data_IF_826093957482
#
_entry.id   IF_826093957482
#
_cell.length_a   1.000
_cell.length_b   1.000
_cell.length_c   1.000
_cell.angle_alpha   90.00
_cell.angle_beta   90.00
_cell.angle_gamma   90.00
#
_symmetry.space_group_name_H-M   'P 1'
#
loop_
_entity.id
_entity.type
_entity.pdbx_description
1 polymer ?
#
# COMPACT_ATOMS: atom_id res chain seq x y z
N UNK A 1 35.48 30.61 -62.65
CA UNK A 1 35.98 30.30 -61.02
C UNK A 1 35.54 31.57 -60.05
N UNK A 2 35.35 30.65 -58.84
CA UNK A 2 34.19 30.57 -58.02
C UNK A 2 34.46 31.32 -56.47
N UNK A 3 33.58 32.58 -57.02
CA UNK A 3 33.48 33.48 -55.41
C UNK A 3 32.82 33.16 -54.33
N UNK A 4 32.82 33.66 -53.77
CA UNK A 4 32.53 33.59 -52.07
C UNK A 4 31.01 33.60 -51.51
N UNK A 5 30.73 33.07 -50.46
CA UNK A 5 29.66 33.65 -49.45
C UNK A 5 28.61 34.59 -49.53
N UNK A 6 27.35 33.79 -49.64
CA UNK A 6 25.79 34.39 -48.80
C UNK A 6 24.79 33.69 -48.65
N UNK A 7 24.30 33.89 -46.84
CA UNK A 7 22.93 33.85 -46.66
C UNK A 7 21.76 33.35 -47.64
N UNK A 8 21.06 32.07 -46.62
CA UNK A 8 19.56 31.55 -47.29
C UNK A 8 18.82 32.10 -46.59
N UNK A 9 17.69 32.87 -46.57
CA UNK A 9 16.53 33.13 -46.38
C UNK A 9 15.59 31.97 -46.14
N UNK A 10 14.30 31.59 -45.64
CA UNK A 10 13.10 32.00 -46.18
C UNK A 10 12.27 32.15 -44.66
N UNK A 11 11.51 32.80 -44.77
CA UNK A 11 10.26 33.19 -43.64
C UNK A 11 9.94 33.94 -42.65
N UNK A 12 9.66 35.08 -42.76
CA UNK A 12 9.03 35.88 -41.77
C UNK A 12 7.89 35.57 -41.63
N UNK A 13 7.35 34.93 -39.88
CA UNK A 13 5.95 35.35 -40.06
C UNK A 13 5.77 36.49 -38.70
N UNK A 14 5.36 37.38 -39.36
CA UNK A 14 4.45 38.60 -38.78
C UNK A 14 3.78 37.93 -36.83
N UNK A 15 3.87 37.90 -36.16
CA UNK A 15 3.77 38.20 -34.68
C UNK A 15 2.13 39.48 -34.51
N UNK A 16 1.47 38.77 -34.69
CA UNK A 16 0.25 39.47 -34.28
C UNK A 16 -0.07 40.00 -32.95
N UNK A 17 0.13 41.00 -32.26
CA UNK A 17 0.24 41.02 -30.87
C UNK A 17 -0.94 40.64 -30.22
N UNK A 18 -1.27 40.07 -29.76
CA UNK A 18 -2.69 39.73 -28.50
C UNK A 18 -3.54 38.08 -28.98
N UNK A 19 -2.41 36.72 -29.21
CA UNK A 19 -2.63 35.60 -28.66
C UNK A 19 -1.95 35.67 -27.88
N UNK A 20 -2.49 34.98 -26.38
CA UNK A 20 -2.23 34.40 -25.01
C UNK A 20 -1.51 32.71 -25.92
N UNK A 21 -0.50 32.49 -25.47
CA UNK A 21 0.22 31.29 -25.37
C UNK A 21 -1.05 30.57 -25.27
N UNK A 22 -1.23 29.87 -25.86
CA UNK A 22 -1.96 28.35 -26.71
C UNK A 22 -1.57 27.54 -25.54
N UNK A 23 -1.42 27.11 -24.57
CA UNK A 23 -0.50 25.63 -23.76
C UNK A 23 -1.00 24.67 -24.32
N UNK A 24 -0.97 23.87 -25.36
CA UNK A 24 -0.31 22.71 -25.92
C UNK A 24 -1.23 21.96 -24.43
N UNK A 25 -2.20 21.33 -24.73
CA UNK A 25 -3.02 20.36 -23.63
C UNK A 25 -1.67 19.58 -22.96
N UNK A 26 -1.78 19.53 -21.82
CA UNK A 26 -0.80 19.06 -21.27
C UNK A 26 -1.19 17.05 -21.55
N UNK A 27 0.00 16.28 -21.81
CA UNK A 27 -0.48 14.71 -22.22
C UNK A 27 -1.59 14.74 -21.14
N UNK A 28 -2.10 13.43 -21.18
CA UNK A 28 -3.51 13.00 -20.12
C UNK A 28 -2.42 12.19 -18.87
N UNK A 29 -2.47 12.83 -17.82
CA UNK A 29 -1.44 12.08 -16.91
C UNK A 29 -1.54 10.49 -17.18
N UNK A 30 -0.65 10.09 -16.92
CA UNK A 30 -0.22 8.82 -17.03
C UNK A 30 -0.95 8.18 -15.73
N UNK A 31 -2.00 6.66 -16.21
CA UNK A 31 -2.72 5.96 -14.99
C UNK A 31 -1.91 5.60 -13.92
N UNK A 32 -2.11 6.23 -12.67
CA UNK A 32 -1.27 5.40 -11.16
C UNK A 32 -1.07 4.39 -11.55
N UNK A 33 -2.21 3.31 -11.59
CA UNK A 33 -2.05 1.99 -11.68
C UNK A 33 -1.91 1.39 -13.76
N UNK A 34 -1.45 1.72 -13.97
CA UNK A 34 -1.00 1.54 -15.37
C UNK A 34 -1.18 0.07 -15.74
N UNK A 35 -0.33 -0.40 -15.90
CA UNK A 35 -0.91 -2.15 -16.35
C UNK A 35 -1.41 -2.97 -15.51
N UNK A 36 -1.62 -2.58 -14.03
CA UNK A 36 -2.30 -3.49 -13.30
C UNK A 36 -4.31 -3.06 -13.42
N UNK A 37 -4.32 -2.41 -14.38
CA UNK A 37 -5.65 -1.63 -14.45
C UNK A 37 -7.05 -2.94 -15.12
N UNK A 38 -6.13 -3.59 -16.36
CA UNK A 38 -6.55 -5.16 -16.86
C UNK A 38 -6.98 -5.64 -15.58
N UNK A 39 -5.75 -6.15 -14.69
CA UNK A 39 -5.87 -6.74 -14.14
C UNK A 39 -6.79 -6.84 -12.77
N UNK A 40 -7.11 -5.51 -12.15
CA UNK A 40 -8.11 -5.81 -11.50
C UNK A 40 -9.35 -5.98 -12.02
N UNK A 41 -9.62 -5.83 -13.43
CA UNK A 41 -11.15 -6.03 -14.42
C UNK A 41 -11.45 -7.89 -14.09
N UNK A 42 -9.81 -7.94 -14.51
CA UNK A 42 -10.40 -9.40 -14.93
C UNK A 42 -10.30 -10.51 -12.92
N UNK A 43 -10.15 -9.68 -12.70
CA UNK A 43 -9.88 -10.42 -11.09
C UNK A 43 -11.16 -11.03 -10.91
N UNK A 44 -12.32 -10.54 -11.41
CA UNK A 44 -13.58 -10.67 -10.66
C UNK A 44 -14.30 -10.45 -9.61
N UNK A 45 -13.13 -9.34 -9.00
CA UNK A 45 -13.37 -8.29 -7.89
C UNK A 45 -13.62 -6.99 -7.77
N UNK A 46 -13.65 -6.31 -9.25
CA UNK A 46 -14.07 -5.09 -9.97
C UNK A 46 -16.04 -4.81 -9.85
N UNK A 47 -15.92 -4.48 -8.38
CA UNK A 47 -17.30 -3.13 -8.33
C UNK A 47 -18.00 -2.49 -9.11
N UNK A 48 -16.41 -1.34 -9.78
CA UNK A 48 -17.05 -0.10 -10.50
C UNK A 48 -18.48 -0.04 -10.82
N UNK A 49 -18.97 -1.30 -11.70
CA UNK A 49 -20.09 -1.00 -12.48
C UNK A 49 -21.71 -1.47 -11.44
N UNK A 50 -20.96 -1.32 -10.64
CA UNK A 50 -22.20 -2.11 -8.87
C UNK A 50 -22.60 -0.40 -9.40
N UNK A 51 -21.67 0.68 -8.82
CA UNK A 51 -22.19 1.92 -8.34
C UNK A 51 -22.45 2.68 -9.78
N UNK A 52 -21.99 2.49 -10.45
CA UNK A 52 -22.51 3.23 -12.53
C UNK A 52 -23.93 2.68 -12.97
N UNK A 53 -23.95 1.57 -12.82
CA UNK A 53 -25.59 1.25 -13.20
C UNK A 53 -27.12 0.79 -12.20
N UNK A 54 -26.81 0.82 -10.88
CA UNK A 54 -26.98 0.65 -10.19
C UNK A 54 -27.59 -1.26 -9.90
N UNK A 55 -28.25 -1.55 -8.81
CA UNK A 55 -28.52 -2.90 -8.58
C UNK A 55 -29.54 -3.32 -9.63
N UNK A 56 -30.30 -3.06 -10.58
CA UNK A 56 -31.07 -2.85 -11.55
C UNK A 56 -29.97 -3.24 -12.76
N UNK A 57 -29.68 -3.14 -13.40
CA UNK A 57 -28.66 -3.68 -13.90
C UNK A 57 -28.11 -5.34 -14.31
N UNK A 58 -28.34 -6.31 -14.85
CA UNK A 58 -28.18 -7.29 -14.77
C UNK A 58 -26.55 -7.26 -14.80
N UNK A 59 -26.00 -6.59 -15.82
CA UNK A 59 -24.11 -6.67 -15.44
C UNK A 59 -23.44 -6.38 -13.98
N UNK A 60 -24.54 -5.52 -13.64
CA UNK A 60 -24.06 -5.13 -11.96
C UNK A 60 -24.20 -6.29 -11.02
N UNK A 61 -25.61 -6.67 -11.15
CA UNK A 61 -25.63 -7.58 -10.50
C UNK A 61 -24.99 -8.94 -10.49
N UNK A 62 -24.20 -9.28 -11.98
CA UNK A 62 -23.44 -10.23 -11.98
C UNK A 62 -22.16 -10.04 -11.44
N UNK A 63 -21.84 -9.07 -11.70
CA UNK A 63 -20.28 -8.50 -10.56
C UNK A 63 -20.16 -8.62 -9.38
N UNK A 64 -21.40 -8.39 -8.69
CA UNK A 64 -21.83 -8.65 -7.39
C UNK A 64 -21.76 -9.88 -6.94
N UNK A 65 -22.40 -10.66 -7.46
CA UNK A 65 -22.86 -12.30 -7.51
C UNK A 65 -21.29 -13.23 -7.49
N UNK A 66 -20.15 -12.59 -8.63
CA UNK A 66 -18.95 -12.90 -8.42
C UNK A 66 -18.17 -12.61 -7.51
N UNK A 67 -18.20 -11.71 -7.09
CA UNK A 67 -17.31 -10.93 -6.27
C UNK A 67 -17.90 -11.49 -4.44
N UNK A 68 -19.09 -11.78 -4.31
CA UNK A 68 -19.23 -12.33 -3.53
C UNK A 68 -19.58 -13.91 -3.02
N UNK A 69 -18.90 -14.47 -4.23
CA UNK A 69 -18.60 -16.21 -4.55
C UNK A 69 -17.50 -16.08 -4.49
N UNK A 70 -16.83 -15.39 -4.37
CA UNK A 70 -14.93 -15.23 -4.93
C UNK A 70 -14.44 -14.77 -2.78
N UNK A 71 -15.60 -14.07 -2.35
CA UNK A 71 -15.27 -13.88 -0.95
C UNK A 71 -15.71 -14.90 -0.03
N UNK A 72 -17.02 -15.64 -0.59
CA UNK A 72 -17.57 -16.97 0.19
C UNK A 72 -16.51 -17.92 0.27
N UNK A 73 -15.79 -18.08 -0.90
CA UNK A 73 -14.77 -18.94 -0.91
C UNK A 73 -13.52 -19.25 -0.22
N UNK A 74 -13.27 -17.83 -0.29
CA UNK A 74 -11.88 -17.68 0.74
C UNK A 74 -12.28 -17.38 2.29
N UNK A 75 -14.01 -16.89 2.86
CA UNK A 75 -14.02 -17.16 3.62
C UNK A 75 -14.22 -18.66 4.55
N UNK A 76 -14.61 -19.46 3.75
CA UNK A 76 -15.08 -20.78 3.77
C UNK A 76 -13.60 -21.26 3.95
N UNK A 77 -12.25 -21.17 3.06
CA UNK A 77 -11.03 -21.63 3.99
C UNK A 77 -10.77 -21.13 5.37
N UNK A 78 -10.72 -19.88 5.52
CA UNK A 78 -11.11 -19.36 7.19
C UNK A 78 -11.29 -20.28 8.12
N UNK A 79 -12.25 -20.45 7.74
CA UNK A 79 -13.39 -21.16 8.92
C UNK A 79 -12.79 -22.74 8.59
N UNK A 80 -12.38 -23.50 7.44
CA UNK A 80 -11.84 -24.53 7.58
C UNK A 80 -10.28 -24.43 8.57
N UNK A 81 -9.62 -23.82 7.99
CA UNK A 81 -8.40 -23.43 9.12
C UNK A 81 -8.35 -23.68 10.93
N UNK A 82 -9.49 -22.48 10.96
CA UNK A 82 -10.36 -22.30 12.17
C UNK A 82 -10.63 -23.59 13.04
N UNK A 83 -11.05 -24.29 12.54
CA UNK A 83 -11.98 -25.82 12.64
C UNK A 83 -10.99 -26.72 13.04
N UNK A 84 -9.45 -26.78 12.82
CA UNK A 84 -8.65 -27.30 13.35
C UNK A 84 -8.47 -27.71 14.91
N UNK A 85 -8.76 -28.90 15.05
CA UNK A 85 -8.46 -29.31 16.29
C UNK A 85 -6.97 -29.82 16.58
N UNK A 86 -6.14 -28.74 17.11
CA UNK A 86 -4.71 -29.67 17.70
C UNK A 86 -4.49 -29.01 19.26
N UNK A 87 -3.51 -29.95 19.79
CA UNK A 87 -2.86 -28.99 21.01
C UNK A 87 -2.81 -28.16 20.95
N UNK A 88 -2.54 -27.12 21.77
CA UNK A 88 -1.65 -25.63 22.14
C UNK A 88 -0.30 -26.01 22.21
N UNK A 89 0.30 -25.22 21.28
CA UNK A 89 1.79 -25.05 21.44
C UNK A 89 2.84 -26.53 19.85
N UNK A 90 0.95 -27.16 19.62
CA UNK A 90 1.50 -27.89 19.25
C UNK A 90 2.11 -28.00 17.43
N UNK A 91 2.80 -28.15 16.41
CA UNK A 91 3.04 -27.69 14.97
C UNK A 91 1.41 -27.72 14.31
N UNK A 92 0.69 -28.50 14.70
CA UNK A 92 -0.54 -28.50 13.77
C UNK A 92 -1.57 -27.18 14.54
N UNK A 93 -1.33 -26.77 15.79
CA UNK A 93 -1.96 -25.76 16.45
C UNK A 93 -1.62 -24.27 15.44
N UNK A 94 0.23 -24.15 15.53
CA UNK A 94 0.82 -23.16 15.02
C UNK A 94 0.58 -22.97 13.76
N UNK A 95 0.63 -24.18 12.44
CA UNK A 95 0.43 -24.29 11.57
C UNK A 95 -1.02 -23.61 10.82
N UNK A 96 -2.35 -24.70 11.10
CA UNK A 96 -3.29 -23.90 11.08
C UNK A 96 -3.79 -22.31 11.55
N UNK A 97 -3.62 -22.43 12.85
CA UNK A 97 -3.33 -20.46 13.14
C UNK A 97 -2.70 -19.49 11.86
N UNK A 98 -1.45 -20.12 11.52
CA UNK A 98 -0.93 -19.22 10.52
C UNK A 98 -0.98 -18.82 9.50
N UNK A 99 -1.82 -20.25 8.46
CA UNK A 99 -2.77 -20.19 7.45
C UNK A 99 -4.10 -19.73 7.63
N UNK A 100 -4.67 -19.59 8.22
CA UNK A 100 -5.68 -19.35 9.38
C UNK A 100 -5.82 -17.53 9.07
N UNK A 101 -4.91 -16.89 9.72
CA UNK A 101 -4.36 -15.40 9.83
C UNK A 101 -4.35 -14.84 8.39
N UNK A 102 -3.12 -15.91 7.47
CA UNK A 102 -3.10 -15.70 6.00
C UNK A 102 -4.12 -15.82 5.19
N UNK A 103 -4.84 -16.45 5.34
CA UNK A 103 -6.14 -16.74 4.35
C UNK A 103 -7.07 -15.52 4.86
N UNK A 104 -7.16 -14.93 5.87
CA UNK A 104 -8.15 -13.68 6.85
C UNK A 104 -7.33 -12.29 6.31
N UNK A 105 -5.87 -12.37 5.54
CA UNK A 105 -5.38 -11.47 5.26
C UNK A 105 -5.86 -10.89 3.49
N UNK A 106 -5.68 -12.21 3.29
CA UNK A 106 -6.59 -12.62 1.72
C UNK A 106 -8.01 -12.26 1.77
N UNK A 107 -9.03 -12.41 2.65
CA UNK A 107 -10.16 -11.99 2.46
C UNK A 107 -10.41 -10.25 2.94
N UNK A 108 -9.43 -9.67 3.90
CA UNK A 108 -9.74 -8.53 4.06
C UNK A 108 -9.15 -7.59 2.64
N UNK A 109 -8.17 -8.21 1.99
CA UNK A 109 -7.60 -7.74 0.96
C UNK A 109 -8.82 -7.44 -0.19
N UNK A 110 -9.47 -9.25 -0.63
CA UNK A 110 -10.84 -8.92 -1.38
C UNK A 110 -11.43 -7.98 -1.15
N UNK A 111 -12.01 -7.56 0.62
CA UNK A 111 -13.15 -6.53 0.49
C UNK A 111 -12.70 -5.49 0.63
N UNK A 112 -11.24 -4.92 0.23
CA UNK A 112 -10.65 -3.73 0.49
C UNK A 112 -10.84 -3.35 -1.36
N UNK A 113 -10.19 -4.50 -2.23
CA UNK A 113 -10.19 -4.23 -3.51
C UNK A 113 -11.80 -3.92 -4.00
N UNK A 114 -12.71 -4.56 -3.35
CA UNK A 114 -13.94 -4.59 -3.65
C UNK A 114 -14.63 -3.28 -3.28
N UNK A 115 -14.06 -2.69 -2.01
CA UNK A 115 -14.89 -1.53 -1.49
C UNK A 115 -14.19 -0.36 -2.67
N UNK A 116 -12.82 -0.02 -2.72
CA UNK A 116 -12.20 0.81 -3.48
C UNK A 116 -12.44 0.69 -4.78
N UNK A 117 -13.02 -0.08 -5.77
CA UNK A 117 -13.30 -0.45 -6.67
C UNK A 117 -14.46 0.47 -7.26
N UNK A 118 -15.54 -0.29 -6.32
CA UNK A 118 -16.96 0.35 -5.91
C UNK A 118 -17.06 1.90 -6.04
N UNK A 119 -15.90 2.26 -4.88
CA UNK A 119 -15.69 3.77 -4.81
C UNK A 119 -15.05 4.55 -5.79
N UNK A 120 -14.50 4.18 -6.53
CA UNK A 120 -13.60 4.67 -7.61
C UNK A 120 -12.67 5.19 -6.75
N UNK A 121 -12.37 5.08 -6.14
CA UNK A 121 -11.56 5.60 -4.97
C UNK A 121 -10.10 6.20 -5.82
N UNK A 122 -9.57 5.02 -6.90
CA UNK A 122 -8.39 5.61 -7.03
C UNK A 122 -8.64 6.54 -8.26
N UNK A 123 -9.82 6.60 -9.30
CA UNK A 123 -9.65 7.79 -9.89
C UNK A 123 -9.63 9.29 -9.28
N UNK A 124 -10.90 9.29 -8.17
CA UNK A 124 -11.08 10.40 -7.26
C UNK A 124 -9.48 11.22 -7.05
N UNK A 125 -8.83 10.25 -6.81
CA UNK A 125 -7.34 10.14 -5.89
C UNK A 125 -6.49 10.83 -7.17
N UNK A 126 -6.91 10.11 -8.43
CA UNK A 126 -5.74 11.23 -9.25
C UNK A 126 -6.34 12.17 -9.70
N UNK A 127 -8.02 12.29 -9.72
CA UNK A 127 -8.32 13.79 -10.08
C UNK A 127 -7.72 14.65 -9.26
N UNK A 128 -7.51 14.64 -7.86
CA UNK A 128 -7.14 15.61 -7.23
C UNK A 128 -5.88 15.78 -6.92
N UNK A 129 -5.08 14.78 -7.25
CA UNK A 129 -4.07 14.27 -7.48
C UNK A 129 -2.87 15.71 -8.78
N UNK A 130 -4.02 15.87 -10.28
CA UNK A 130 -3.74 16.18 -10.90
C UNK A 130 -4.36 17.73 -10.93
N UNK A 131 -5.07 18.35 -9.67
CA UNK A 131 -5.13 19.35 -9.56
C UNK A 131 -4.08 20.14 -8.61
N UNK A 132 -3.11 19.11 -7.58
CA UNK A 132 -2.45 19.29 -7.02
C UNK A 132 -1.41 19.83 -7.97
N UNK A 133 -0.83 19.17 -9.29
CA UNK A 133 0.00 19.18 -10.04
C UNK A 133 0.26 20.38 -11.03
N UNK A 134 -1.20 20.55 -10.97
CA UNK A 134 -1.21 22.49 -11.87
C UNK A 134 -0.95 22.93 -10.62
N UNK A 135 -0.78 23.20 -9.12
CA UNK A 135 -0.14 23.94 -8.66
C UNK A 135 1.29 23.61 -8.22
N UNK A 136 2.07 23.18 -9.24
CA UNK A 136 3.85 23.30 -8.75
C UNK A 136 4.23 24.39 -9.27
N UNK A 137 5.15 24.95 -8.76
CA UNK A 137 6.10 25.85 -9.36
C UNK A 137 7.25 25.31 -10.33
N UNK A 138 7.49 23.77 -10.36
CA UNK A 138 8.24 23.28 -11.28
C UNK A 138 7.62 21.96 -11.73
N UNK A 139 7.68 21.48 -12.76
CA UNK A 139 7.21 20.65 -13.66
C UNK A 139 8.56 19.58 -14.56
N UNK A 140 8.62 18.35 -13.28
CA UNK A 140 9.20 17.42 -13.47
C UNK A 140 8.47 15.92 -14.07
N UNK A 141 8.90 15.93 -15.40
CA UNK A 141 8.40 14.34 -16.21
C UNK A 141 8.59 13.42 -15.23
N UNK A 142 9.86 13.08 -14.58
CA UNK A 142 10.93 12.31 -14.08
C UNK A 142 9.51 11.83 -12.71
N UNK A 143 9.15 13.01 -12.24
CA UNK A 143 8.26 12.43 -11.06
C UNK A 143 6.92 11.83 -10.96
N UNK A 144 6.41 12.43 -12.76
CA UNK A 144 5.39 11.74 -13.02
C UNK A 144 5.46 10.64 -13.76
N UNK A 145 6.39 9.90 -13.93
CA UNK A 145 6.85 8.23 -14.44
C UNK A 145 6.36 7.20 -13.20
N UNK A 146 5.52 6.48 -14.01
CA UNK A 146 5.25 5.27 -12.33
C UNK A 146 6.13 4.06 -13.47
N UNK A 147 6.38 4.12 -14.49
CA UNK A 147 7.22 3.05 -15.13
C UNK A 147 8.15 2.07 -13.73
N UNK A 148 8.58 2.75 -13.77
CA UNK A 148 9.93 2.26 -12.67
C UNK A 148 9.15 1.83 -11.78
N UNK A 149 8.32 2.02 -10.89
CA UNK A 149 7.57 2.26 -9.81
C UNK A 149 6.63 0.77 -10.26
N UNK A 150 6.31 0.46 -11.47
CA UNK A 150 5.09 -0.52 -11.39
C UNK A 150 5.85 -1.98 -11.78
N UNK A 151 7.28 -1.89 -12.62
CA UNK A 151 7.79 -2.63 -12.41
C UNK A 151 8.60 -3.15 -10.72
N UNK A 152 8.83 -2.40 -10.10
CA UNK A 152 8.98 -2.61 -8.85
C UNK A 152 7.69 -3.48 -7.76
N UNK A 153 6.41 -2.85 -8.32
CA UNK A 153 5.20 -3.44 -7.71
C UNK A 153 5.60 -5.36 -7.99
N UNK A 154 5.25 -5.39 -9.67
CA UNK A 154 5.39 -6.48 -10.51
C UNK A 154 6.36 -7.46 -9.46
N UNK A 155 7.52 -7.02 -9.23
CA UNK A 155 8.55 -7.99 -8.29
C UNK A 155 8.35 -8.42 -7.14
N UNK A 156 7.44 -7.24 -6.35
CA UNK A 156 7.00 -7.32 -5.05
C UNK A 156 5.85 -8.47 -5.38
N UNK A 157 4.97 -8.96 -5.88
CA UNK A 157 3.97 -9.69 -6.59
C UNK A 157 4.28 -11.17 -6.44
N UNK A 158 5.54 -11.41 -7.34
CA UNK A 158 6.06 -12.64 -7.57
C UNK A 158 6.20 -13.94 -6.16
N UNK A 159 6.92 -13.41 -5.40
CA UNK A 159 7.45 -14.14 -4.03
C UNK A 159 5.95 -14.73 -3.65
N UNK A 160 4.97 -13.30 -3.74
CA UNK A 160 3.19 -14.06 -2.97
C UNK A 160 2.80 -15.05 -3.76
N UNK A 161 2.91 -15.18 -4.77
CA UNK A 161 2.20 -16.21 -5.94
C UNK A 161 3.15 -17.51 -5.66
N UNK A 162 4.53 -17.51 -5.76
CA UNK A 162 5.52 -18.58 -5.81
C UNK A 162 5.24 -19.00 -4.19
N UNK A 163 5.49 -18.50 -3.14
CA UNK A 163 5.57 -19.30 -1.87
C UNK A 163 4.18 -19.70 -1.52
N UNK A 164 2.76 -18.48 -1.93
CA UNK A 164 1.73 -19.09 -1.45
C UNK A 164 0.95 -20.60 -2.22
N UNK A 165 1.22 -20.64 -3.67
CA UNK A 165 0.98 -21.42 -4.48
C UNK A 165 2.04 -23.06 -4.13
N UNK A 166 2.94 -22.71 -4.27
CA UNK A 166 4.12 -23.95 -3.81
C UNK A 166 3.87 -24.96 -2.44
N UNK A 167 3.30 -23.83 -1.88
CA UNK A 167 2.70 -24.49 -0.16
C UNK A 167 1.41 -25.40 -0.73
N UNK A 168 0.55 -24.82 -1.20
CA UNK A 168 -0.64 -25.28 -1.75
C UNK A 168 -0.42 -26.32 -2.49
N UNK A 169 0.16 -26.60 -3.53
CA UNK A 169 0.78 -27.62 -4.54
C UNK A 169 0.95 -28.92 -3.64
N UNK A 170 2.28 -27.95 -2.97
CA UNK A 170 2.87 -29.28 -1.95
C UNK A 170 1.88 -30.29 -1.26
N UNK A 171 1.13 -29.38 -0.30
CA UNK A 171 -0.25 -30.02 0.51
C UNK A 171 -0.97 -30.94 -0.48
N UNK A 172 -1.43 -29.76 -1.62
CA UNK A 172 -2.38 -31.22 -2.39
C UNK A 172 -1.70 -32.06 -3.24
N UNK A 173 -0.59 -32.53 -3.16
CA UNK A 173 0.09 -33.59 -3.95
C UNK A 173 0.27 -34.81 -2.78
N UNK A 174 0.71 -34.55 -1.69
CA UNK A 174 1.25 -34.93 -0.59
C UNK A 174 -0.03 -35.39 0.47
N UNK A 175 -0.89 -34.94 0.30
CA UNK A 175 -2.19 -35.02 0.90
C UNK A 175 -2.00 -34.90 2.52
N UNK A 176 -0.90 -34.24 2.90
CA UNK A 176 -0.69 -33.35 4.39
C UNK A 176 -0.57 -32.03 4.18
N UNK A 177 -1.39 -32.02 4.79
CA UNK A 177 -1.35 -30.08 5.47
C UNK A 177 -1.02 -30.22 7.12
N UNK A 178 -1.47 -30.82 7.66
CA UNK A 178 -0.32 -31.03 8.88
C UNK A 178 0.61 -32.21 9.03
N UNK A 179 1.72 -31.32 9.69
CA UNK A 179 3.23 -31.96 9.64
C UNK A 179 3.46 -32.81 10.58
N UNK A 180 2.22 -33.07 11.36
CA UNK A 180 1.99 -34.07 12.65
C UNK A 180 0.99 -34.94 12.48
N UNK A 181 1.03 -36.21 13.07
CA UNK A 181 -0.23 -37.29 12.57
C UNK A 181 -1.44 -36.99 13.52
N UNK A 182 -2.29 -37.46 13.49
CA UNK A 182 -3.66 -38.13 13.42
C UNK A 182 -5.01 -37.32 13.40
N UNK A 183 -4.96 -36.18 12.71
CA UNK A 183 -6.28 -35.46 12.21
C UNK A 183 -6.52 -35.37 10.35
N UNK A 184 -7.46 -36.75 10.36
CA UNK A 184 -7.32 -36.59 8.74
C UNK A 184 -8.48 -36.52 8.17
N UNK A 185 -9.43 -34.93 8.70
CA UNK A 185 -10.32 -34.74 8.62
C UNK A 185 -10.39 -33.82 7.62
N UNK A 186 -9.11 -33.07 6.93
CA UNK A 186 -8.86 -32.76 5.87
C UNK A 186 -8.49 -33.28 4.59
N UNK A 187 -7.95 -34.94 4.72
CA UNK A 187 -7.44 -35.17 3.69
C UNK A 187 -8.77 -35.69 2.17
N UNK A 188 -9.87 -35.84 2.88
CA UNK A 188 -11.15 -36.47 2.26
C UNK A 188 -11.76 -35.55 1.72
N UNK A 189 -12.19 -34.06 2.38
CA UNK A 189 -12.46 -32.81 2.26
C UNK A 189 -12.48 -32.33 0.57
N UNK A 190 -13.33 -32.36 -0.18
CA UNK A 190 -13.36 -31.32 -1.24
C UNK A 190 -12.51 -30.01 -1.30
N UNK A 191 -12.80 -29.09 -0.07
CA UNK A 191 -11.97 -28.09 -0.18
C UNK A 191 -10.24 -28.26 -0.37
N UNK A 192 -10.24 -29.50 -0.14
CA UNK A 192 -8.75 -29.76 -0.14
C UNK A 192 -8.25 -29.57 -1.19
N UNK A 193 -9.04 -30.47 -2.47
CA UNK A 193 -8.72 -30.73 -3.67
C UNK A 193 -8.43 -29.67 -4.41
N UNK A 194 -9.48 -28.35 -4.23
CA UNK A 194 -9.81 -27.03 -4.56
C UNK A 194 -8.49 -26.09 -3.89
N UNK A 195 -7.82 -26.61 -3.06
CA UNK A 195 -7.21 -25.36 -2.18
C UNK A 195 -6.59 -24.70 -3.11
N UNK A 196 -5.71 -25.04 -3.55
CA UNK A 196 -4.60 -24.07 -4.91
C UNK A 196 -5.48 -23.30 -6.02
N UNK A 197 -6.62 -23.54 -6.14
CA UNK A 197 -7.72 -22.50 -6.70
C UNK A 197 -7.81 -21.57 -6.00
N UNK A 198 -8.66 -22.21 -4.59
CA UNK A 198 -9.10 -20.86 -3.49
C UNK A 198 -7.48 -20.04 -3.23
N UNK A 199 -6.64 -20.80 -2.62
CA UNK A 199 -5.12 -20.27 -2.55
C UNK A 199 -4.35 -18.79 -4.16
N UNK A 200 -4.79 -19.42 -5.08
CA UNK A 200 -4.53 -18.64 -6.43
C UNK A 200 -5.89 -17.27 -6.63
N UNK A 201 -6.75 -17.65 -6.01
CA UNK A 201 -7.89 -16.16 -5.87
C UNK A 201 -7.21 -15.51 -4.66
N UNK A 202 -6.77 -16.29 -3.87
CA UNK A 202 -6.38 -15.61 -2.58
C UNK A 202 -4.93 -14.51 -2.52
N UNK A 203 -4.21 -14.91 -3.71
CA UNK A 203 -3.10 -14.38 -3.88
C UNK A 203 -3.25 -13.27 -5.02
N UNK A 204 -4.21 -13.34 -5.81
CA UNK A 204 -5.21 -12.41 -6.41
C UNK A 204 -5.44 -11.08 -5.79
N UNK A 205 -6.16 -11.63 -5.24
CA UNK A 205 -6.75 -10.60 -4.00
C UNK A 205 -6.07 -9.90 -3.19
N UNK A 206 -4.66 -10.65 -2.66
CA UNK A 206 -3.91 -9.66 -1.79
C UNK A 206 -2.80 -9.20 -2.65
N UNK A 207 -2.40 -9.45 -3.89
CA UNK A 207 -1.85 -8.48 -4.81
C UNK A 207 -2.14 -7.51 -5.29
N UNK A 208 -3.35 -7.75 -5.30
CA UNK A 208 -4.01 -6.18 -6.29
C UNK A 208 -4.10 -5.12 -5.02
N UNK A 209 -4.49 -5.87 -3.92
CA UNK A 209 -4.66 -4.55 -2.94
C UNK A 209 -3.51 -4.68 -2.05
N UNK A 210 -2.26 -5.28 -1.82
CA UNK A 210 -0.45 -4.68 -1.77
C UNK A 210 -0.38 -3.17 -2.87
N UNK A 211 -1.01 -3.67 -4.69
CA UNK A 211 -0.54 -2.76 -5.28
C UNK A 211 -1.15 -1.69 -4.91
N UNK A 212 -2.94 -1.41 -4.80
CA UNK A 212 -3.28 -0.32 -5.02
C UNK A 212 -2.79 0.81 -3.39
N UNK A 213 -2.85 -0.14 -3.00
CA UNK A 213 -2.32 0.23 -1.21
C UNK A 213 -1.03 0.96 -1.68
N UNK A 214 -0.12 0.37 -2.09
CA UNK A 214 1.23 0.72 -2.09
C UNK A 214 1.48 1.79 -2.79
N UNK A 215 0.96 2.01 -4.29
CA UNK A 215 0.65 2.80 -5.26
C UNK A 215 0.08 4.44 -5.17
N UNK A 216 -0.70 4.28 -4.55
CA UNK A 216 -1.48 5.35 -3.74
C UNK A 216 -0.86 6.05 -2.90
N UNK A 217 -0.40 5.56 -1.91
CA UNK A 217 0.98 5.84 -0.40
C UNK A 217 2.10 6.54 -1.39
N UNK A 218 2.39 5.89 -2.21
CA UNK A 218 4.15 6.32 -2.90
C UNK A 218 3.66 7.32 -3.46
N UNK A 219 2.57 7.30 -4.65
CA UNK A 219 2.14 8.96 -5.28
C UNK A 219 1.99 9.86 -4.23
N UNK A 220 1.50 9.85 -3.15
CA UNK A 220 1.33 10.70 -2.24
C UNK A 220 2.69 11.62 -1.39
N UNK A 221 3.48 10.43 -1.35
CA UNK A 221 4.13 10.56 -0.75
C UNK A 221 5.36 10.96 -1.49
N UNK A 222 5.35 10.86 -3.06
CA UNK A 222 6.09 11.69 -3.74
C UNK A 222 5.79 13.60 -4.18
N UNK A 223 5.06 13.49 -3.87
CA UNK A 223 4.09 14.84 -3.91
C UNK A 223 4.23 15.27 -3.00
N UNK A 224 4.18 14.91 -1.67
CA UNK A 224 4.49 15.79 -0.52
C UNK A 224 6.14 15.93 -0.11
N UNK A 225 6.74 14.53 -0.68
CA UNK A 225 8.66 15.19 -0.93
C UNK A 225 9.13 16.64 -1.82
N UNK A 226 8.22 16.33 -3.05
CA UNK A 226 8.66 17.28 -4.29
C UNK A 226 8.23 18.80 -3.73
N UNK A 227 6.63 18.85 -2.69
CA UNK A 227 6.56 20.15 -2.00
C UNK A 227 7.53 21.06 -0.88
N UNK A 228 7.95 19.55 0.16
CA UNK A 228 8.95 19.78 0.99
C UNK A 228 10.00 20.42 0.02
N UNK A 229 11.02 19.78 -1.05
CA UNK A 229 11.80 20.55 -2.00
C UNK A 229 11.53 21.44 -2.50
N UNK A 230 10.27 22.04 -3.11
CA UNK A 230 9.96 23.56 -3.18
C UNK A 230 10.25 24.41 -2.49
N UNK A 231 9.47 23.94 -1.00
CA UNK A 231 9.59 25.17 0.26
C UNK A 231 10.71 24.92 0.27
N UNK A 232 11.46 24.33 0.42
CA UNK A 232 13.30 24.57 1.21
C UNK A 232 13.77 25.17 -0.04
N UNK A 233 13.80 24.96 -1.43
CA UNK A 233 14.49 26.52 -1.99
C UNK A 233 13.80 27.66 -2.16
N UNK A 234 12.66 27.75 -2.00
CA UNK A 234 11.74 28.91 -1.56
C UNK A 234 12.28 29.47 -0.60
N UNK A 235 12.21 28.46 0.87
CA UNK A 235 12.97 29.80 1.85
C UNK A 235 14.41 29.67 1.79
N UNK A 236 15.30 28.85 1.11
CA UNK A 236 16.81 29.61 0.66
C UNK A 236 17.00 30.79 -0.31
N UNK A 237 16.31 31.01 -0.95
CA UNK A 237 15.90 31.89 -1.54
C UNK A 237 15.41 33.45 -1.42
N UNK A 238 14.34 33.40 0.16
CA UNK A 238 14.09 34.11 0.96
C UNK A 238 12.61 34.62 -0.28
N UNK A 239 12.35 33.50 -0.75
CA UNK A 239 11.02 33.95 -1.77
C UNK A 239 9.69 33.95 -0.86
N UNK A 240 9.97 33.31 0.55
CA UNK A 240 8.75 32.89 1.26
C UNK A 240 8.25 34.23 2.26
N UNK A 241 9.23 35.75 1.95
CA UNK A 241 9.14 37.07 1.96
C UNK A 241 7.71 37.44 1.22
N UNK A 242 7.31 36.94 0.24
CA UNK A 242 6.23 37.46 -0.62
C UNK A 242 4.77 36.82 -0.02
N UNK A 243 3.68 37.54 0.14
CA UNK A 243 2.51 37.53 0.88
C UNK A 243 1.85 36.79 -0.34
N UNK A 244 2.21 36.52 -1.61
CA UNK A 244 1.29 35.86 -2.64
C UNK A 244 1.91 34.74 -2.85
N UNK A 245 3.34 34.42 -2.80
CA UNK A 245 4.00 33.02 -2.78
C UNK A 245 3.68 32.09 -1.18
N UNK A 246 3.61 32.65 -0.23
CA UNK A 246 3.40 32.38 1.10
C UNK A 246 2.02 31.75 1.00
N UNK A 247 1.01 32.27 0.79
CA UNK A 247 -0.29 32.17 0.27
C UNK A 247 -0.75 30.61 -0.43
N UNK A 248 -0.02 30.85 -1.36
CA UNK A 248 -0.01 30.00 -2.68
C UNK A 248 0.72 28.61 -2.14
N UNK A 249 1.89 28.58 -1.38
CA UNK A 249 2.26 27.48 -0.45
C UNK A 249 1.78 27.09 0.43
N UNK A 250 0.50 27.62 1.54
CA UNK A 250 -0.33 27.56 2.26
C UNK A 250 -1.75 26.83 1.62
N UNK A 251 -2.14 27.19 0.79
CA UNK A 251 -3.13 26.61 -0.22
C UNK A 251 -3.03 25.27 -0.66
N UNK A 252 -2.01 25.20 -1.58
CA UNK A 252 -1.33 23.86 -1.43
C UNK A 252 -0.50 22.65 -0.51
N UNK A 253 -0.86 23.17 1.07
CA UNK A 253 -0.69 22.58 1.80
C UNK A 253 -1.90 21.97 2.27
N UNK A 254 -2.88 23.03 1.99
CA UNK A 254 -4.15 23.02 3.00
C UNK A 254 -4.52 21.61 1.98
N UNK A 255 -4.65 21.51 0.43
CA UNK A 255 -5.24 20.58 -0.50
C UNK A 255 -4.31 18.99 -0.26
N UNK A 256 -2.99 19.37 0.11
CA UNK A 256 -1.79 18.20 0.45
C UNK A 256 -2.37 17.29 1.46
N UNK A 257 -2.91 18.43 2.74
CA UNK A 257 -3.56 17.80 3.85
C UNK A 257 -4.80 16.94 3.74
N UNK A 258 -5.80 17.37 2.79
CA UNK A 258 -6.84 17.35 2.42
C UNK A 258 -7.12 15.26 1.36
N UNK A 259 -5.75 15.50 0.52
CA UNK A 259 -5.57 14.24 0.06
C UNK A 259 -5.35 13.27 1.04
N UNK A 260 -4.20 13.86 1.81
CA UNK A 260 -4.29 12.87 2.96
C UNK A 260 -4.64 12.72 3.70
N UNK A 261 -6.16 13.24 4.54
CA UNK A 261 -6.72 12.74 5.21
C UNK A 261 -7.93 12.00 4.14
N UNK A 262 -8.53 11.98 2.82
CA UNK A 262 -8.87 11.36 1.97
C UNK A 262 -8.52 10.00 1.67
N UNK A 263 -6.93 9.70 1.36
CA UNK A 263 -6.22 8.34 1.41
C UNK A 263 -6.70 7.80 3.07
N UNK A 264 -6.66 8.81 3.69
CA UNK A 264 -6.11 7.87 5.00
C UNK A 264 -7.84 6.98 5.07
N UNK A 265 -8.86 7.69 5.31
CA UNK A 265 -9.66 7.42 5.38
C UNK A 265 -10.24 5.88 4.60
N UNK A 266 -10.13 5.75 3.28
CA UNK A 266 -10.13 4.95 3.00
C UNK A 266 -8.75 3.90 2.94
N UNK A 267 -8.17 4.12 3.09
CA UNK A 267 -6.83 2.84 3.70
C UNK A 267 -6.79 2.12 4.74
N UNK A 268 -7.19 3.09 6.20
CA UNK A 268 -6.77 3.37 6.99
C UNK A 268 -6.94 1.74 7.94
N UNK A 269 -8.69 0.87 7.65
CA UNK A 269 -8.49 -0.05 7.64
C UNK A 269 -7.43 -1.24 7.30
N UNK A 270 -7.25 -1.13 6.20
CA UNK A 270 -6.43 -2.10 5.73
C UNK A 270 -5.23 -2.07 6.17
N UNK A 271 -4.69 -0.70 6.23
CA UNK A 271 -3.27 -0.49 6.46
C UNK A 271 -2.89 -1.13 8.59
N UNK A 272 -4.25 -1.44 8.29
CA UNK A 272 -4.50 -1.54 10.18
C UNK A 272 -4.11 -2.51 10.36
N UNK A 273 -5.33 -3.27 9.68
CA UNK A 273 -5.52 -5.29 10.14
C UNK A 273 -4.93 -5.77 9.11
N UNK A 274 -4.15 -5.33 8.12
CA UNK A 274 -3.46 -6.68 7.65
C UNK A 274 -2.10 -6.99 7.96
N UNK A 275 -0.96 -5.67 8.24
CA UNK A 275 0.20 -5.96 8.89
C UNK A 275 -0.34 -6.95 10.66
N UNK A 276 -1.28 -6.74 11.24
CA UNK A 276 -1.64 -7.37 12.12
C UNK A 276 -1.77 -9.12 12.00
N UNK A 277 -2.46 -9.09 11.40
CA UNK A 277 -2.79 -10.60 10.36
C UNK A 277 -1.41 -11.67 9.96
N UNK A 278 -0.61 -11.09 9.03
CA UNK A 278 0.33 -10.73 8.73
C UNK A 278 1.37 -11.13 9.96
N UNK A 279 1.71 -10.38 10.69
CA UNK A 279 2.45 -10.29 11.75
C UNK A 279 2.08 -11.32 12.89
N UNK A 280 0.94 -11.79 12.99
CA UNK A 280 0.50 -13.10 14.14
C UNK A 280 0.87 -14.23 13.01
N UNK A 281 0.86 -14.37 11.57
CA UNK A 281 1.06 -15.62 11.20
C UNK A 281 2.45 -15.94 10.93
N UNK A 282 3.65 -14.52 11.09
CA UNK A 282 4.49 -14.46 11.08
C UNK A 282 5.03 -15.49 12.24
N UNK A 283 4.78 -14.95 13.48
CA UNK A 283 4.59 -15.09 15.16
C UNK A 283 4.90 -17.02 14.72
N UNK A 284 3.43 -17.53 14.23
CA UNK A 284 3.41 -18.70 14.15
C UNK A 284 4.54 -19.62 13.46
N UNK A 285 4.55 -19.20 12.42
CA UNK A 285 5.83 -19.73 11.31
C UNK A 285 6.93 -19.92 11.38
N UNK A 286 7.62 -18.54 12.37
CA UNK A 286 8.60 -18.67 12.99
C UNK A 286 8.82 -19.74 14.30
N UNK A 287 7.84 -19.40 15.17
CA UNK A 287 7.92 -20.78 16.16
C UNK A 287 7.88 -22.49 15.68
N UNK A 288 7.58 -22.24 14.37
CA UNK A 288 7.48 -23.82 13.72
C UNK A 288 8.84 -24.15 13.71
N UNK A 289 9.55 -23.26 12.76
CA UNK A 289 10.59 -23.12 12.05
C UNK A 289 11.63 -23.59 13.25
N UNK A 290 11.57 -22.37 14.53
CA UNK A 290 12.70 -22.33 15.12
C UNK A 290 12.58 -23.72 16.58
N UNK A 291 11.12 -24.16 16.54
CA UNK A 291 11.04 -25.03 17.74
C UNK A 291 11.07 -26.79 17.29
N UNK A 292 10.77 -27.25 16.05
CA UNK A 292 10.40 -28.18 15.61
C UNK A 292 11.51 -28.63 14.17
N UNK A 293 12.90 -27.62 14.32
CA UNK A 293 13.55 -28.46 13.30
C UNK A 293 13.92 -29.43 12.63
N UNK A 294 14.14 -30.56 13.67
CA UNK A 294 14.56 -31.51 13.35
C UNK A 294 13.00 -33.02 13.26
N UNK A 295 12.06 -32.13 13.34
CA UNK A 295 11.09 -32.91 13.41
C UNK A 295 9.90 -32.62 11.80
N UNK A 296 10.87 -31.68 10.97
CA UNK A 296 10.04 -31.32 9.37
C UNK A 296 10.58 -32.06 9.03
N UNK A 297 9.86 -31.90 7.54
CA UNK A 297 10.06 -32.44 6.41
C UNK A 297 11.68 -31.45 5.77
N UNK A 298 12.46 -32.14 5.25
CA UNK A 298 12.96 -30.53 4.53
C UNK A 298 12.72 -29.80 3.85
N UNK A 299 11.94 -30.12 2.67
CA UNK A 299 11.07 -29.45 1.72
C UNK A 299 9.99 -28.34 2.39
N UNK A 300 9.46 -29.25 3.46
CA UNK A 300 8.49 -27.97 4.44
C UNK A 300 9.37 -27.25 5.04
N UNK A 301 10.59 -27.39 5.96
CA UNK A 301 10.88 -26.35 5.92
C UNK A 301 11.68 -25.58 5.74
N UNK A 302 11.61 -26.00 4.21
CA UNK A 302 12.61 -24.09 3.18
C UNK A 302 11.04 -23.91 2.58
N UNK A 303 9.51 -24.03 2.68
CA UNK A 303 8.46 -23.03 2.02
C UNK A 303 7.99 -22.68 3.70
N UNK A 304 8.17 -23.13 4.91
CA UNK A 304 7.92 -21.99 5.90
C UNK A 304 8.93 -21.28 6.78
N UNK A 305 10.02 -21.41 5.88
CA UNK A 305 11.19 -20.04 6.08
C UNK A 305 11.04 -19.07 5.13
N UNK A 306 10.49 -19.95 3.30
CA UNK A 306 9.91 -19.08 2.71
C UNK A 306 8.37 -18.17 3.30
N UNK A 307 7.92 -18.51 4.06
CA UNK A 307 6.61 -17.90 4.93
C UNK A 307 6.65 -16.83 5.46
N UNK A 308 8.11 -17.20 6.33
CA UNK A 308 8.83 -15.87 7.19
C UNK A 308 9.12 -14.51 6.33
N UNK A 309 9.67 -14.74 5.43
CA UNK A 309 10.01 -13.74 4.47
C UNK A 309 9.16 -12.70 4.02
N UNK A 310 7.75 -14.13 3.51
CA UNK A 310 6.87 -13.31 2.54
C UNK A 310 6.12 -12.13 3.73
N UNK A 311 5.81 -13.27 5.10
CA UNK A 311 4.85 -11.85 6.19
C UNK A 311 5.33 -10.82 6.57
N UNK A 312 6.93 -10.86 6.54
CA UNK A 312 7.87 -9.61 6.80
C UNK A 312 7.40 -8.92 5.84
N UNK A 313 7.74 -9.30 4.22
CA UNK A 313 7.56 -8.39 3.59
C UNK A 313 6.05 -7.79 2.81
N UNK A 314 5.02 -8.69 3.37
CA UNK A 314 3.77 -7.81 2.82
C UNK A 314 3.37 -6.81 4.57
N UNK A 315 4.09 -7.14 5.93
CA UNK A 315 3.77 -6.19 6.80
C UNK A 315 4.73 -4.55 6.63
N UNK A 316 5.84 -4.90 5.66
CA UNK A 316 6.45 -4.14 5.45
C UNK A 316 5.82 -3.33 4.32
N UNK A 317 5.22 -3.69 3.33
CA UNK A 317 4.72 -3.11 2.59
C UNK A 317 3.55 -2.24 3.24
N UNK A 318 3.03 -2.57 3.81
CA UNK A 318 1.60 -2.38 4.61
C UNK A 318 2.26 -0.96 5.22
N UNK A 319 2.98 -0.95 6.23
CA UNK A 319 3.40 0.20 7.44
C UNK A 319 4.58 0.99 6.76
N UNK A 320 5.37 0.76 5.97
CA UNK A 320 6.20 1.62 5.58
C UNK A 320 6.04 2.67 4.16
N UNK A 321 4.88 2.78 3.97
CA UNK A 321 4.63 3.49 3.13
C UNK A 321 4.28 4.71 3.80
N UNK A 322 2.91 4.07 4.85
CA UNK A 322 2.68 5.04 5.74
C UNK A 322 3.58 5.95 6.41
N UNK A 323 4.78 5.35 7.12
CA UNK A 323 5.79 5.77 8.04
C UNK A 323 6.25 7.09 7.06
N UNK A 324 6.54 6.70 6.05
CA UNK A 324 7.29 7.79 4.88
C UNK A 324 6.02 9.36 4.91
N UNK A 325 4.93 8.51 4.59
CA UNK A 325 3.54 10.15 4.27
C UNK A 325 3.71 10.61 5.76
N UNK A 326 4.06 10.20 6.84
CA UNK A 326 3.37 10.81 7.95
C UNK A 326 5.11 11.83 8.37
N UNK A 327 6.07 10.94 8.00
CA UNK A 327 8.03 11.78 8.38
C UNK A 327 7.52 13.06 7.18
N UNK A 328 7.70 12.87 5.89
CA UNK A 328 7.35 13.87 5.37
C UNK A 328 6.61 14.92 5.51
N UNK A 329 4.87 14.86 6.46
CA UNK A 329 4.12 15.98 6.56
C UNK A 329 5.22 16.38 7.72
N UNK A 330 5.43 15.78 8.84
CA UNK A 330 6.36 16.06 9.86
C UNK A 330 7.87 17.31 9.28
N UNK A 331 8.16 16.91 8.49
CA UNK A 331 9.54 17.14 7.86
C UNK A 331 8.85 18.78 6.88
N UNK A 332 7.46 18.97 6.95
CA UNK A 332 7.27 20.22 6.05
C UNK A 332 7.16 21.01 7.59
N UNK A 333 6.75 20.85 8.63
CA UNK A 333 7.07 21.80 9.67
C UNK A 333 7.77 22.13 10.30
N UNK A 334 9.00 20.81 10.19
CA UNK A 334 10.56 21.33 10.45
C UNK A 334 10.75 22.28 9.94
N UNK A 335 10.55 22.05 8.62
CA UNK A 335 10.94 23.16 7.41
C UNK A 335 10.93 25.09 7.69
N UNK A 336 9.22 25.03 8.17
CA UNK A 336 8.99 26.06 8.13
C UNK A 336 9.42 26.37 10.00
N UNK A 337 9.61 25.73 10.61
CA UNK A 337 10.14 26.08 12.19
C UNK A 337 11.88 26.82 12.06
N UNK A 338 12.22 26.02 10.70
CA UNK A 338 13.87 26.70 10.77
C UNK A 338 13.73 27.70 10.08
N UNK A 339 13.28 28.46 9.52
CA UNK A 339 13.19 29.70 8.48
C UNK A 339 12.61 31.07 9.46
N UNK A 340 14.03 31.20 10.02
CA UNK A 340 14.24 32.76 11.07
C UNK A 340 13.43 33.75 11.03
N UNK A 341 13.32 34.31 9.29
CA UNK A 341 12.82 35.34 8.88
C UNK A 341 11.48 35.23 8.48
N UNK A 342 10.54 34.38 8.43
CA UNK A 342 9.22 33.81 8.62
C UNK A 342 9.06 34.56 10.34
N UNK A 343 9.58 33.76 11.05
CA UNK A 343 9.67 33.87 12.68
C UNK A 343 9.51 35.66 13.04
N UNK A 344 9.93 36.22 12.70
CA UNK A 344 10.64 37.92 12.87
C UNK A 344 9.92 38.49 11.72
N UNK A 345 9.37 38.13 10.99
CA UNK A 345 8.51 39.29 9.97
C UNK A 345 7.64 40.40 10.44
N UNK A 346 7.32 41.53 10.45
CA UNK A 346 6.93 42.59 10.81
C UNK A 346 5.70 42.37 10.25
N UNK A 347 5.24 41.50 9.54
CA UNK A 347 3.79 41.87 8.63
C UNK A 347 2.76 40.42 9.17
N UNK A 348 2.10 41.00 9.91
CA UNK A 348 0.78 40.63 10.55
C UNK A 348 0.20 39.37 9.88
N UNK A 349 -0.22 39.74 8.60
CA UNK A 349 -0.91 38.91 7.65
C UNK A 349 0.14 37.70 7.37
N UNK A 350 1.29 37.70 6.68
CA UNK A 350 2.57 37.02 6.89
C UNK A 350 2.57 35.97 8.55
N UNK A 351 2.52 36.45 9.15
CA UNK A 351 2.92 35.79 10.54
C UNK A 351 1.73 34.99 10.75
N UNK A 352 0.66 35.21 10.31
CA UNK A 352 -0.85 34.94 10.09
C UNK A 352 -0.78 33.74 9.90
N UNK A 353 0.02 33.73 8.63
CA UNK A 353 -0.20 32.73 7.23
C UNK A 353 0.71 31.48 7.72
N UNK A 354 1.61 32.00 8.28
CA UNK A 354 2.79 31.28 8.60
C UNK A 354 2.26 30.44 10.08
N UNK A 355 1.73 30.93 10.88
CA UNK A 355 1.41 30.34 11.80
C UNK A 355 0.36 29.14 11.76
N UNK A 356 -0.93 29.30 10.92
CA UNK A 356 -2.20 29.14 10.80
C UNK A 356 -1.40 27.70 10.10
N UNK A 357 -0.48 27.68 8.76
CA UNK A 357 -0.38 26.48 8.20
C UNK A 357 0.85 26.01 8.97
N UNK A 358 1.78 26.21 10.24
CA UNK A 358 2.42 25.30 10.91
C UNK A 358 1.43 24.56 12.07
N UNK A 359 0.40 25.16 12.39
CA UNK A 359 -0.68 24.55 13.25
C UNK A 359 -1.08 24.03 12.71
N UNK A 360 -1.67 23.95 11.54
CA UNK A 360 -1.96 22.60 10.57
C UNK A 360 -1.18 21.54 10.00
N UNK A 361 0.05 21.85 10.23
CA UNK A 361 1.25 20.40 10.14
C UNK A 361 1.27 19.69 11.76
N UNK A 362 1.76 21.07 12.79
CA UNK A 362 1.29 20.08 14.37
C UNK A 362 0.15 19.27 14.65
N UNK A 363 -0.81 19.71 14.49
CA UNK A 363 -2.40 19.86 15.04
C UNK A 363 -3.38 19.02 14.23
N UNK A 364 -2.95 18.77 12.71
CA UNK A 364 -3.28 17.46 11.60
C UNK A 364 -3.85 16.85 12.85
N UNK A 365 -4.84 15.75 13.02
CA UNK A 365 -5.21 14.53 12.63
C UNK A 365 -5.08 13.95 12.07
N UNK A 366 -4.03 13.67 11.55
CA UNK A 366 -3.95 13.07 9.79
C UNK A 366 -2.88 11.43 10.08
N UNK A 367 -2.36 11.64 11.23
CA UNK A 367 -2.05 10.83 11.88
C UNK A 367 -2.39 9.40 11.61
N UNK A 368 -2.07 7.97 11.02
CA UNK A 368 -3.08 7.28 11.18
C UNK A 368 -2.39 6.15 11.92
N UNK A 369 -3.47 5.88 12.72
CA UNK A 369 -2.85 4.90 14.10
C UNK A 369 -3.32 3.20 13.52
N UNK A 370 -1.99 2.66 13.78
CA UNK A 370 -2.37 0.85 13.96
C UNK A 370 -3.58 0.53 14.78
N UNK A 371 -4.35 -0.19 14.67
CA UNK A 371 -5.21 -0.71 15.02
C UNK A 371 -6.18 0.18 15.56
N UNK A 372 -6.02 1.83 15.36
CA UNK A 372 -6.65 2.41 16.07
C UNK A 372 -6.22 2.90 17.29
N UNK A 373 -4.64 2.64 17.82
CA UNK A 373 -4.38 2.36 19.59
C UNK A 373 -2.87 3.30 19.17
N UNK A 374 -2.09 2.58 18.37
CA UNK A 374 -0.77 3.10 18.19
C UNK A 374 -0.93 4.30 17.17
N UNK A 375 0.07 5.46 16.99
CA UNK A 375 -0.11 6.08 15.75
C UNK A 375 1.35 5.51 15.33
N UNK A 376 1.05 5.35 13.69
CA UNK A 376 2.11 4.94 12.72
C UNK A 376 3.27 5.75 12.39
N UNK A 377 4.35 6.02 13.31
CA UNK A 377 5.68 6.67 12.92
C UNK A 377 6.69 5.87 13.10
N UNK A 378 7.90 6.40 12.31
CA UNK A 378 8.92 5.66 12.10
C UNK A 378 9.43 4.97 13.70
N UNK A 379 8.92 5.58 14.93
CA UNK A 379 9.40 4.30 16.12
C UNK A 379 8.46 3.64 16.25
N UNK A 380 7.24 3.93 16.07
CA UNK A 380 6.33 2.45 16.11
C UNK A 380 6.47 1.64 15.21
N UNK A 381 7.16 1.71 13.74
CA UNK A 381 6.85 0.94 13.15
C UNK A 381 8.32 -0.08 13.72
N UNK A 382 10.02 0.83 14.04
CA UNK A 382 10.95 0.32 14.55
C UNK A 382 10.48 -0.73 15.81
N UNK A 383 10.01 -0.33 16.59
CA UNK A 383 9.37 -1.33 17.89
C UNK A 383 8.48 -2.26 17.60
N UNK A 384 7.42 -2.33 16.40
CA UNK A 384 6.99 -3.81 15.95
C UNK A 384 7.48 -4.57 14.98
N UNK A 385 8.64 -4.10 14.63
CA UNK A 385 9.70 -4.59 13.86
C UNK A 385 10.80 -5.38 14.68
N UNK A 386 10.63 -4.90 15.95
CA UNK A 386 11.85 -5.53 17.12
C UNK A 386 10.86 -6.56 17.92
N UNK A 387 9.93 -6.06 18.29
CA UNK A 387 8.89 -6.87 19.49
C UNK A 387 8.36 -7.96 18.83
N UNK A 388 7.68 -8.16 17.44
CA UNK A 388 7.44 -9.36 17.05
C UNK A 388 8.03 -10.41 16.70
N UNK A 389 9.14 -10.20 16.30
CA UNK A 389 10.33 -11.57 15.61
C UNK A 389 10.69 -12.24 17.40
N UNK A 390 10.66 -11.07 18.70
CA UNK A 390 10.80 -11.63 19.54
C UNK A 390 9.55 -12.30 20.55
N UNK A 391 8.89 -12.38 20.29
CA UNK A 391 7.64 -13.33 20.73
C UNK A 391 7.70 -14.36 20.17
N UNK A 392 8.05 -14.82 18.95
CA UNK A 392 8.50 -15.90 18.73
C UNK A 392 9.72 -16.57 19.50
N UNK A 393 10.56 -15.75 19.34
CA UNK A 393 11.79 -16.39 20.10
C UNK A 393 11.11 -16.53 21.80
N UNK A 394 10.44 -16.10 22.35
CA UNK A 394 10.06 -16.23 23.45
C UNK A 394 9.36 -17.73 23.84
N UNK A 395 8.68 -17.64 22.42
CA UNK A 395 7.44 -19.06 22.17
C UNK A 395 8.08 -20.37 21.78
N UNK A 396 9.65 -20.39 20.98
CA UNK A 396 10.92 -21.21 20.80
C UNK A 396 11.35 -21.29 22.00
N UNK A 397 11.50 -20.67 23.04
CA UNK A 397 12.40 -20.95 24.33
C UNK A 397 10.99 -21.38 25.43
N UNK A 398 10.37 -20.85 25.53
CA UNK A 398 9.32 -21.69 26.04
C UNK A 398 8.74 -22.90 26.17
N UNK A 399 8.67 -23.08 24.46
CA UNK A 399 8.84 -24.60 24.28
C UNK A 399 9.62 -25.61 24.23
N UNK A 400 11.20 -25.03 24.12
CA UNK A 400 12.41 -25.59 24.74
C UNK A 400 12.53 -26.10 25.99
N UNK A 401 11.59 -25.24 26.99
CA UNK A 401 11.91 -25.46 28.52
C UNK A 401 11.30 -26.57 29.19
N UNK A 402 9.73 -26.56 28.17
CA UNK A 402 8.60 -27.58 28.42
C UNK A 402 8.48 -28.83 27.33
N UNK A 403 9.66 -29.60 26.91
CA UNK A 403 9.86 -30.62 25.78
C UNK A 403 8.53 -31.49 25.78
N UNK A 404 8.21 -31.80 27.44
CA UNK A 404 6.53 -32.71 26.52
C UNK A 404 5.40 -31.96 26.58
N UNK A 405 5.47 -30.55 26.57
CA UNK A 405 4.26 -29.90 25.56
C UNK A 405 4.63 -30.14 24.12
#
# INVERSE_FOLDING_TARGET
MVEAGTNLGIGSLYVKPGVEPTQLPSPPAPKLLGPFDPLIKFSGLDCHKLRKESFRSVRGLVTAVIAVFIFVIIMIEVFTFMRIKANVFSVGWAESTAYAFMAMQAAISAISVMCWTRENFVSQFEDTLARLRTMRLSTSQSLDDYTKFHRKAAMMIVPIFVIVLSTSFYSSVTNRYQLNDNSTFYSNSVVHQFAPFIDFIGCIASSLAIIIYVTVNTALNREIKHFNKELTNSARFQQLTLPQVLNNYSKRHSDLIQLTRFVNKHLSKYGAIVPFFTLTAFVNVAYIVGSFKDSLDPVVYVLLNAWTFLCIGITIAGLQPLVKVQDNIQETAEILMHDDVLQTCGDDQMHHTYRVTLDRCLHSNSKLAFLNAFPVDSNCFNRIMFFVPNISAAMILYRLSHPLL
#
